data_IF_171151713441
#
_entry.id   IF_171151713441
#
_cell.length_a   1.000
_cell.length_b   1.000
_cell.length_c   1.000
_cell.angle_alpha   90.00
_cell.angle_beta   90.00
_cell.angle_gamma   90.00
#
_symmetry.space_group_name_H-M   'P 1'
#
loop_
_entity.id
_entity.type
_entity.pdbx_description
1 polymer ?
#
# COMPACT_ATOMS: atom_id res chain seq x y z
N UNK A 1 -14.07 -32.52 29.76
CA UNK A 1 -12.82 -31.37 29.72
C UNK A 1 -11.52 -32.26 28.84
N UNK A 2 -11.71 -31.87 27.94
CA UNK A 2 -10.85 -32.18 26.50
C UNK A 2 -11.32 -30.91 25.43
N UNK A 3 -9.97 -30.97 24.70
CA UNK A 3 -9.74 -29.79 23.89
C UNK A 3 -10.61 -28.71 22.93
N UNK A 4 -10.48 -27.75 23.31
CA UNK A 4 -11.06 -27.14 21.94
C UNK A 4 -9.93 -27.14 21.17
N UNK A 5 -10.33 -28.00 19.81
CA UNK A 5 -9.50 -27.70 18.50
C UNK A 5 -9.75 -26.57 17.84
N UNK A 6 -9.02 -25.62 18.39
CA UNK A 6 -9.05 -24.70 17.37
C UNK A 6 -9.01 -24.84 15.62
N UNK A 7 -9.55 -24.69 15.17
CA UNK A 7 -9.44 -25.06 14.06
C UNK A 7 -9.11 -23.97 13.19
N UNK A 8 -7.59 -23.91 12.11
CA UNK A 8 -6.74 -23.33 12.06
C UNK A 8 -7.55 -22.40 10.80
N UNK A 9 -7.91 -21.47 10.72
CA UNK A 9 -8.62 -20.71 9.63
C UNK A 9 -7.76 -21.09 8.17
N UNK A 10 -7.73 -21.54 7.11
CA UNK A 10 -6.55 -21.72 5.87
C UNK A 10 -6.14 -20.49 5.50
N UNK A 11 -7.08 -19.80 5.09
CA UNK A 11 -6.92 -18.21 4.47
C UNK A 11 -5.41 -17.43 5.36
N UNK A 12 -4.83 -17.42 6.19
CA UNK A 12 -3.98 -17.10 7.01
C UNK A 12 -2.69 -16.98 6.30
N UNK A 13 -2.24 -18.25 5.84
CA UNK A 13 -0.75 -18.96 5.53
C UNK A 13 -0.07 -18.38 4.62
N UNK A 14 -1.00 -17.65 3.52
CA UNK A 14 -0.29 -16.79 2.02
C UNK A 14 -0.96 -15.48 2.48
N UNK A 15 -1.16 -14.79 3.63
CA UNK A 15 -1.63 -13.39 3.56
C UNK A 15 0.44 -12.76 3.61
N UNK A 16 1.03 -12.87 2.82
CA UNK A 16 2.14 -12.22 2.62
C UNK A 16 1.84 -10.92 2.01
N UNK A 17 1.86 -9.88 3.07
CA UNK A 17 1.36 -8.97 2.90
C UNK A 17 2.29 -7.07 1.62
N UNK A 18 2.70 -8.02 1.00
CA UNK A 18 3.63 -7.79 -0.21
C UNK A 18 2.46 -7.89 -1.15
N UNK A 19 1.37 -7.48 -1.06
CA UNK A 19 0.52 -7.34 -2.32
C UNK A 19 0.93 -7.01 -3.41
N UNK A 20 1.38 -8.00 -4.28
CA UNK A 20 1.55 -7.65 -5.97
C UNK A 20 1.34 -6.30 -6.76
N UNK A 21 2.02 -5.63 -6.93
CA UNK A 21 2.03 -3.85 -6.89
C UNK A 21 0.69 -4.43 -8.30
N UNK A 22 -0.23 -3.59 -8.03
CA UNK A 22 -1.57 -3.07 -9.00
C UNK A 22 -1.11 -2.36 -9.93
N UNK A 23 -1.06 -3.10 -11.28
CA UNK A 23 -0.67 -1.82 -12.30
C UNK A 23 -1.30 -0.90 -12.41
N UNK A 24 -2.07 -1.02 -12.43
CA UNK A 24 -3.67 0.43 -11.78
C UNK A 24 -2.87 1.31 -10.82
N UNK A 25 -2.35 1.15 -9.65
CA UNK A 25 -2.01 1.45 -8.45
C UNK A 25 -0.84 2.38 -9.04
N UNK A 26 0.22 1.47 -9.63
CA UNK A 26 1.44 2.17 -9.91
C UNK A 26 1.21 2.93 -11.14
N UNK A 27 0.35 2.89 -12.26
CA UNK A 27 0.05 4.21 -13.68
C UNK A 27 -0.51 5.38 -12.75
N UNK A 28 -1.97 4.90 -11.46
CA UNK A 28 -2.35 6.19 -10.82
C UNK A 28 -1.00 7.29 -10.20
N UNK A 29 -0.25 6.51 -9.32
CA UNK A 29 1.01 6.79 -8.93
C UNK A 29 1.94 7.95 -9.88
N UNK A 30 2.26 6.99 -10.67
CA UNK A 30 2.78 8.09 -11.91
C UNK A 30 2.34 9.07 -12.70
N UNK A 31 0.94 9.21 -12.80
CA UNK A 31 0.01 10.08 -13.36
C UNK A 31 0.06 11.24 -12.21
N UNK A 32 -0.03 11.12 -11.05
CA UNK A 32 -0.15 12.38 -10.07
C UNK A 32 0.88 12.79 -10.22
N UNK A 33 1.89 12.02 -9.88
CA UNK A 33 3.34 12.64 -10.12
C UNK A 33 3.81 13.54 -11.25
N UNK A 34 3.32 13.01 -12.08
CA UNK A 34 3.58 13.56 -13.38
C UNK A 34 2.40 15.08 -12.89
N UNK A 35 1.57 14.71 -12.79
CA UNK A 35 0.43 15.87 -13.09
C UNK A 35 1.35 16.90 -11.47
N UNK A 36 1.93 16.81 -10.45
CA UNK A 36 2.31 17.69 -9.65
C UNK A 36 3.78 18.25 -10.20
N UNK A 37 4.30 17.38 -10.87
CA UNK A 37 5.30 18.20 -11.64
C UNK A 37 5.27 18.93 -12.56
N UNK A 38 4.25 18.77 -13.21
CA UNK A 38 3.34 19.56 -14.01
C UNK A 38 3.65 21.13 -13.37
N UNK A 39 2.27 20.88 -12.75
CA UNK A 39 2.46 21.88 -11.31
C UNK A 39 3.22 22.38 -10.64
N UNK A 40 4.39 21.98 -10.30
CA UNK A 40 5.36 22.50 -10.06
C UNK A 40 6.19 23.70 -10.79
N UNK A 41 6.20 22.70 -12.50
CA UNK A 41 6.86 24.13 -13.17
C UNK A 41 6.08 24.96 -13.52
N UNK A 42 4.39 25.25 -13.31
CA UNK A 42 3.66 26.51 -13.28
C UNK A 42 4.24 27.60 -12.06
N UNK A 43 4.27 26.91 -11.09
CA UNK A 43 5.08 27.86 -9.53
C UNK A 43 5.94 27.73 -9.54
N UNK A 44 7.09 28.18 -11.09
CA UNK A 44 8.71 28.20 -11.10
C UNK A 44 9.39 27.58 -9.60
N UNK A 45 8.96 26.58 -9.23
CA UNK A 45 9.63 25.91 -8.10
C UNK A 45 11.03 25.57 -8.21
N UNK A 46 11.85 25.90 -6.95
CA UNK A 46 13.62 25.69 -7.43
C UNK A 46 13.81 26.71 -7.92
N UNK A 47 13.09 27.77 -8.13
CA UNK A 47 14.15 28.91 -8.80
C UNK A 47 14.59 28.95 -10.25
N UNK A 48 13.65 27.91 -10.96
CA UNK A 48 13.59 27.85 -11.51
C UNK A 48 13.32 29.21 -13.24
N UNK A 49 12.94 29.93 -12.76
CA UNK A 49 12.24 30.86 -13.59
C UNK A 49 13.12 31.25 -14.52
N UNK A 50 14.00 31.46 -14.45
CA UNK A 50 15.38 31.90 -15.60
C UNK A 50 14.83 30.66 -17.15
N UNK A 51 14.49 29.80 -16.78
CA UNK A 51 14.72 28.29 -17.48
C UNK A 51 13.19 28.36 -18.40
N UNK A 52 13.78 28.38 -19.49
CA UNK A 52 12.20 27.88 -20.48
C UNK A 52 11.32 26.85 -20.16
N UNK A 53 9.86 27.08 -20.06
CA UNK A 53 8.61 26.57 -19.66
C UNK A 53 9.19 24.86 -20.21
N UNK A 54 9.10 24.49 -21.15
CA UNK A 54 8.81 22.98 -21.70
C UNK A 54 10.89 22.11 -20.84
N UNK A 55 11.23 22.98 -21.16
CA UNK A 55 12.80 22.16 -20.48
C UNK A 55 12.57 21.95 -18.99
N UNK A 56 11.74 23.28 -18.08
CA UNK A 56 11.83 23.12 -16.84
C UNK A 56 10.39 22.28 -16.74
N UNK A 57 9.40 22.22 -17.06
CA UNK A 57 8.29 20.92 -17.33
C UNK A 57 9.33 19.24 -17.45
N UNK A 58 9.58 19.14 -18.18
CA UNK A 58 10.05 18.03 -18.63
C UNK A 58 11.09 17.50 -17.38
N UNK A 59 11.39 18.42 -17.18
CA UNK A 59 12.75 18.41 -15.84
C UNK A 59 11.47 18.00 -14.27
N UNK A 60 11.05 18.88 -14.06
CA UNK A 60 9.88 18.59 -12.50
C UNK A 60 8.99 17.28 -12.78
N UNK A 61 8.59 16.50 -13.86
CA UNK A 61 7.97 15.86 -14.34
C UNK A 61 8.97 14.32 -13.50
N UNK A 62 10.41 14.49 -14.72
CA UNK A 62 11.42 13.56 -14.34
C UNK A 62 11.35 13.31 -12.98
N UNK A 63 11.95 15.05 -12.20
CA UNK A 63 11.82 14.74 -10.52
C UNK A 63 10.93 14.08 -10.16
N UNK A 64 9.21 14.60 -10.42
CA UNK A 64 8.39 13.62 -9.32
C UNK A 64 8.32 12.20 -9.80
N UNK A 65 8.62 11.71 -11.10
CA UNK A 65 8.65 10.47 -11.40
C UNK A 65 9.55 9.32 -11.01
N UNK A 66 10.88 10.41 -10.79
CA UNK A 66 11.62 9.32 -9.72
C UNK A 66 11.32 9.41 -8.41
N UNK A 67 11.10 10.97 -7.69
CA UNK A 67 10.36 10.48 -6.49
C UNK A 67 9.49 9.78 -6.22
N UNK A 68 8.42 9.22 -7.09
CA UNK A 68 7.55 8.66 -7.15
C UNK A 68 7.81 6.92 -6.90
N UNK A 69 8.84 6.88 -7.92
CA UNK A 69 9.49 5.24 -8.13
C UNK A 69 10.59 4.93 -6.25
N UNK A 70 10.87 6.16 -5.81
CA UNK A 70 11.55 5.89 -5.51
C UNK A 70 11.20 5.51 -3.96
N UNK A 71 9.83 6.15 -3.65
CA UNK A 71 8.63 6.29 -2.75
C UNK A 71 8.47 5.42 -2.68
N UNK A 72 7.85 4.26 -3.78
CA UNK A 72 7.11 2.73 -4.04
C UNK A 72 8.18 2.26 -3.56
N UNK A 73 9.60 2.03 -4.30
CA UNK A 73 10.82 1.34 -3.61
C UNK A 73 11.49 1.47 -1.46
N UNK A 74 11.40 2.13 -1.46
CA UNK A 74 11.54 2.94 -0.23
C UNK A 74 10.35 2.22 0.80
N UNK A 75 9.10 2.32 0.21
CA UNK A 75 7.59 1.50 1.62
C UNK A 75 8.59 -0.10 0.92
N UNK A 76 8.72 -0.82 -0.09
CA UNK A 76 8.65 -2.06 -0.32
C UNK A 76 9.56 -2.52 0.94
N UNK A 77 11.25 -1.87 0.27
CA UNK A 77 12.24 -1.71 1.38
C UNK A 77 11.76 -1.93 2.59
N UNK A 78 10.96 -0.98 3.34
CA UNK A 78 10.66 -0.95 4.71
C UNK A 78 9.73 -1.98 5.20
N UNK A 79 8.80 -2.70 3.90
CA UNK A 79 8.14 -3.94 4.51
C UNK A 79 8.75 -4.74 4.62
N UNK A 80 9.89 -5.19 4.13
CA UNK A 80 10.97 -6.46 4.54
C UNK A 80 11.58 -6.34 6.15
N UNK A 81 11.32 -5.28 6.38
CA UNK A 81 12.09 -4.60 8.22
C UNK A 81 10.84 -5.56 9.01
N UNK A 82 11.28 -5.99 9.96
CA UNK A 82 10.60 -6.77 10.91
C UNK A 82 9.93 -5.73 11.76
N UNK A 83 10.27 -4.87 12.34
CA UNK A 83 10.84 -3.71 12.97
C UNK A 83 8.86 -2.76 12.88
N UNK A 84 9.08 -2.68 11.09
CA UNK A 84 7.91 -2.16 10.40
C UNK A 84 6.73 -3.07 10.94
N UNK A 85 6.21 -4.20 11.49
CA UNK A 85 5.42 -4.76 12.14
C UNK A 85 4.58 -4.10 13.34
N UNK A 86 5.69 -3.31 13.98
CA UNK A 86 5.21 -3.04 15.26
C UNK A 86 4.27 -1.71 14.97
N UNK A 87 4.06 -0.79 13.68
CA UNK A 87 2.84 0.08 14.22
C UNK A 87 2.95 1.05 12.65
N UNK A 88 2.12 1.64 12.33
CA UNK A 88 2.40 2.45 10.71
C UNK A 88 3.03 3.57 10.93
N UNK A 89 3.30 4.36 12.12
CA UNK A 89 4.53 5.06 12.38
C UNK A 89 5.71 4.51 12.51
N UNK A 90 6.21 3.07 12.37
CA UNK A 90 7.45 3.11 12.25
C UNK A 90 7.59 2.74 10.68
N UNK A 91 6.75 1.97 10.41
CA UNK A 91 6.83 2.12 9.04
C UNK A 91 6.97 3.91 8.02
N UNK A 92 6.27 4.66 8.95
CA UNK A 92 6.32 6.05 7.94
C UNK A 92 7.86 6.45 8.19
N UNK A 93 8.64 6.13 9.34
CA UNK A 93 9.77 6.57 9.38
C UNK A 93 10.90 5.52 9.34
N UNK A 94 11.14 4.89 8.68
CA UNK A 94 11.85 3.77 8.10
C UNK A 94 12.17 4.13 6.47
N UNK A 95 10.72 3.94 5.80
CA UNK A 95 10.37 4.31 4.66
C UNK A 95 10.84 5.81 4.14
N UNK A 96 10.54 6.50 5.04
CA UNK A 96 10.99 8.63 4.57
C UNK A 96 12.70 8.08 4.96
N UNK A 97 13.50 7.84 6.34
CA UNK A 97 14.28 7.71 5.92
C UNK A 97 15.15 7.31 5.04
N UNK A 98 14.69 5.45 4.81
CA UNK A 98 15.22 4.97 3.75
C UNK A 98 15.47 5.93 2.13
N UNK A 99 14.27 6.63 2.03
CA UNK A 99 14.02 7.38 0.63
C UNK A 99 14.66 8.96 0.55
N UNK A 100 15.35 9.18 2.19
CA UNK A 100 15.92 10.32 2.85
C UNK A 100 17.27 10.68 1.58
N UNK A 101 18.39 9.76 1.93
CA UNK A 101 19.55 10.07 0.94
C UNK A 101 19.39 9.71 -0.63
N UNK A 102 18.58 8.86 -1.07
CA UNK A 102 18.76 8.99 -2.44
C UNK A 102 18.01 10.02 -3.42
N UNK A 103 16.58 10.75 -2.47
CA UNK A 103 15.60 12.13 -3.20
C UNK A 103 16.55 13.54 -3.02
N UNK A 104 17.42 12.87 -1.64
CA UNK A 104 18.34 14.44 -1.32
C UNK A 104 19.37 14.39 -2.14
N UNK A 105 20.26 13.66 -2.68
CA UNK A 105 21.12 13.64 -4.14
C UNK A 105 20.49 13.85 -4.80
N UNK A 106 19.37 13.45 -5.30
CA UNK A 106 18.41 14.27 -6.12
C UNK A 106 18.84 15.04 -6.44
N UNK A 107 17.78 15.68 -5.18
CA UNK A 107 17.20 16.83 -5.39
C UNK A 107 18.60 18.39 -5.32
N UNK A 108 20.01 17.83 -4.52
CA UNK A 108 20.88 18.52 -4.63
C UNK A 108 21.05 18.47 -6.20
N UNK A 109 21.43 17.13 -6.54
CA UNK A 109 22.06 17.18 -8.02
C UNK A 109 21.06 17.83 -9.00
N UNK A 110 19.91 18.18 -9.01
CA UNK A 110 18.90 18.42 -9.50
C UNK A 110 18.96 20.51 -10.04
N UNK A 111 18.91 21.22 -8.38
CA UNK A 111 19.37 22.33 -8.49
C UNK A 111 20.84 22.45 -8.34
N UNK A 112 21.48 21.86 -8.48
CA UNK A 112 23.02 22.34 -9.04
C UNK A 112 23.11 21.93 -10.14
N UNK A 113 22.25 21.27 -11.06
CA UNK A 113 22.84 21.14 -12.51
C UNK A 113 21.73 22.88 -12.96
N UNK A 114 20.55 22.85 -12.42
CA UNK A 114 19.55 24.05 -12.79
C UNK A 114 20.16 25.86 -12.11
N UNK A 115 20.87 25.43 -11.43
CA UNK A 115 21.76 26.92 -10.91
C UNK A 115 23.20 26.62 -11.41
N UNK A 116 23.49 26.61 -11.84
CA UNK A 116 24.65 26.12 -12.93
C UNK A 116 25.73 26.24 -11.90
N UNK A 117 25.69 25.05 -10.62
CA UNK A 117 26.76 25.13 -10.08
C UNK A 117 26.69 25.87 -8.83
N UNK A 118 25.89 26.29 -8.74
CA UNK A 118 25.43 27.86 -7.38
C UNK A 118 25.12 26.88 -6.09
N UNK A 119 24.86 25.74 -6.47
CA UNK A 119 24.94 24.79 -5.37
C UNK A 119 25.99 24.61 -3.94
N UNK A 120 25.71 25.58 -3.09
CA UNK A 120 26.97 25.74 -1.83
C UNK A 120 26.91 24.82 -1.39
N UNK A 121 27.65 23.64 -0.93
CA UNK A 121 27.87 22.28 -0.41
C UNK A 121 27.69 22.53 1.16
N UNK A 122 28.03 23.87 1.47
CA UNK A 122 27.85 24.36 2.65
C UNK A 122 26.14 24.37 3.19
N UNK A 123 25.24 24.77 2.41
CA UNK A 123 23.73 23.89 2.58
C UNK A 123 23.29 22.71 2.31
N UNK A 124 24.50 21.82 1.71
CA UNK A 124 23.73 20.41 1.88
C UNK A 124 23.03 20.06 2.96
N UNK A 125 23.88 20.34 4.53
CA UNK A 125 22.83 19.58 5.67
C UNK A 125 21.51 19.93 5.71
N UNK A 126 21.48 21.47 5.73
CA UNK A 126 19.62 22.03 5.67
C UNK A 126 19.13 21.34 4.59
N UNK A 127 19.76 21.32 3.37
CA UNK A 127 18.77 20.12 2.24
C UNK A 127 18.47 19.20 2.68
N UNK A 128 19.06 18.30 3.26
CA UNK A 128 19.28 16.99 3.72
C UNK A 128 18.08 16.74 5.22
N UNK A 129 17.92 18.22 5.65
CA UNK A 129 16.98 17.96 6.98
C UNK A 129 15.12 18.33 6.46
N UNK A 130 16.14 19.52 5.56
CA UNK A 130 14.05 19.42 4.43
C UNK A 130 14.01 18.51 3.83
N UNK A 131 14.63 17.91 3.25
CA UNK A 131 14.21 16.68 2.28
C UNK A 131 13.70 16.13 3.00
N UNK A 132 14.34 15.32 4.52
CA UNK A 132 14.11 14.52 5.31
C UNK A 132 12.37 14.52 6.04
N UNK A 133 12.45 15.81 6.54
CA UNK A 133 11.01 16.49 7.05
C UNK A 133 10.25 16.12 5.89
N UNK A 134 10.43 16.41 4.30
CA UNK A 134 9.05 16.46 3.25
C UNK A 134 9.07 15.17 3.26
N UNK A 135 10.19 13.75 2.56
CA UNK A 135 9.91 12.49 2.87
C UNK A 135 8.95 11.67 4.02
N UNK A 136 9.50 12.63 5.22
CA UNK A 136 7.95 11.61 6.51
C UNK A 136 7.23 11.68 6.26
N UNK A 137 6.59 13.09 5.82
CA UNK A 137 5.81 13.73 5.98
C UNK A 137 4.10 12.99 4.28
N UNK A 138 5.44 13.13 3.47
CA UNK A 138 4.91 12.51 2.24
C UNK A 138 4.64 10.92 2.34
N UNK A 139 5.80 10.03 2.95
CA UNK A 139 5.40 8.80 3.03
C UNK A 139 4.66 8.56 4.51
N UNK A 140 4.19 9.30 5.27
CA UNK A 140 3.46 9.11 6.38
C UNK A 140 2.02 9.26 5.47
N UNK A 141 1.70 10.38 4.43
CA UNK A 141 0.22 10.95 4.04
C UNK A 141 0.14 9.42 3.30
N UNK A 142 0.93 9.17 2.25
CA UNK A 142 0.94 7.81 1.19
C UNK A 142 0.31 6.79 1.94
N UNK A 143 1.22 6.22 2.91
CA UNK A 143 0.88 4.99 3.86
C UNK A 143 -0.41 5.20 4.50
N UNK A 144 -0.85 6.20 5.06
CA UNK A 144 -2.35 6.62 5.90
C UNK A 144 -3.09 6.60 4.51
N UNK A 145 -3.41 7.39 3.29
CA UNK A 145 -4.28 7.59 2.33
C UNK A 145 -4.24 5.64 1.97
N UNK A 146 -3.13 5.16 1.83
CA UNK A 146 -3.32 3.53 1.52
C UNK A 146 -3.96 2.36 2.53
N UNK A 147 -3.99 2.89 3.39
CA UNK A 147 -4.43 2.35 4.60
C UNK A 147 -5.69 2.38 4.39
N UNK A 148 -6.26 3.43 4.40
CA UNK A 148 -7.74 4.19 4.41
C UNK A 148 -8.24 3.25 3.69
N UNK A 149 -7.72 3.18 1.84
CA UNK A 149 -8.21 2.64 1.21
C UNK A 149 -8.22 0.94 0.99
N UNK A 150 -7.43 0.55 1.19
CA UNK A 150 -7.63 -0.73 1.80
C UNK A 150 -8.88 -1.20 2.87
N UNK A 151 -8.82 -0.35 4.30
CA UNK A 151 -9.95 -0.31 5.07
C UNK A 151 -11.30 -0.24 3.91
N UNK A 152 -11.78 0.68 3.16
CA UNK A 152 -12.71 1.11 2.27
C UNK A 152 -12.86 -0.46 1.73
N UNK A 153 -12.02 -0.88 0.92
CA UNK A 153 -12.39 -1.91 -0.22
C UNK A 153 -12.24 -3.08 0.93
N UNK A 154 -12.41 -3.52 2.04
CA UNK A 154 -12.55 -4.27 3.03
C UNK A 154 -13.79 -4.31 3.25
N UNK A 155 -14.47 -2.92 3.53
CA UNK A 155 -15.46 -3.03 3.74
C UNK A 155 -16.50 -3.10 2.94
N UNK A 156 -16.32 -2.74 1.03
CA UNK A 156 -17.05 -3.29 0.56
C UNK A 156 -17.08 -4.87 0.10
N UNK A 157 -15.68 -5.14 0.25
CA UNK A 157 -16.21 -7.02 -0.06
C UNK A 157 -16.09 -7.60 1.11
N UNK A 158 -17.06 -6.77 2.06
CA UNK A 158 -17.72 -7.25 2.96
C UNK A 158 -18.85 -9.52 2.85
N UNK A 159 -18.73 -9.86 3.06
CA UNK A 159 -18.55 -11.00 2.73
C UNK A 159 -20.77 -10.84 1.96
N UNK A 160 -20.96 -11.33 1.00
CA UNK A 160 -21.76 -11.26 0.33
C UNK A 160 -22.84 -13.18 1.44
N UNK A 161 -23.92 -12.63 2.05
CA UNK A 161 -24.62 -13.59 2.71
C UNK A 161 -24.36 -15.27 2.24
N UNK A 162 -24.01 -16.01 3.20
CA UNK A 162 -23.12 -17.25 2.61
C UNK A 162 -24.59 -17.92 1.90
N UNK A 163 -24.13 -18.14 0.49
CA UNK A 163 -25.07 -18.86 -0.86
C UNK A 163 -25.45 -20.28 -0.11
N UNK A 164 -26.85 -20.75 -0.07
CA UNK A 164 -27.44 -21.51 0.79
C UNK A 164 -26.07 -22.94 0.37
N UNK A 165 -25.77 -23.74 1.15
CA UNK A 165 -24.68 -24.71 1.01
C UNK A 165 -25.78 -25.48 -0.25
N UNK A 166 -25.06 -25.87 -0.98
CA UNK A 166 -25.69 -27.09 -2.01
C UNK A 166 -25.99 -28.04 -1.47
N UNK A 167 -25.74 -28.63 -0.83
CA UNK A 167 -25.90 -29.88 0.05
C UNK A 167 -27.42 -29.70 0.84
N UNK A 168 -27.61 -28.33 1.29
CA UNK A 168 -28.78 -28.91 2.21
C UNK A 168 -30.12 -28.86 0.60
N UNK A 169 -30.29 -28.20 -0.11
CA UNK A 169 -30.53 -28.06 -1.58
C UNK A 169 -30.77 -29.90 -2.11
N UNK A 170 -29.69 -30.43 -1.49
CA UNK A 170 -30.15 -31.40 -1.96
C UNK A 170 -30.64 -33.14 -0.86
N UNK A 171 -31.13 -32.60 0.30
CA UNK A 171 -31.63 -33.28 1.39
C UNK A 171 -33.10 -33.55 0.70
N UNK A 172 -33.75 -34.73 1.30
CA UNK A 172 -35.12 -35.09 0.67
C UNK A 172 -35.72 -33.99 1.13
N UNK A 173 -37.29 -34.26 0.12
CA UNK A 173 -38.34 -32.83 0.16
C UNK A 173 -38.64 -32.88 1.38
N UNK A 174 -38.84 -34.13 2.20
CA UNK A 174 -38.97 -33.92 3.87
C UNK A 174 -38.12 -33.65 4.68
N UNK A 175 -36.97 -33.18 4.52
CA UNK A 175 -35.93 -32.63 5.47
C UNK A 175 -35.62 -31.64 4.95
N UNK A 176 -35.85 -30.65 3.72
CA UNK A 176 -35.25 -29.52 3.29
C UNK A 176 -35.91 -28.26 4.60
N UNK A 177 -35.04 -27.26 4.82
CA UNK A 177 -35.50 -26.49 5.63
C UNK A 177 -35.49 -26.95 7.08
N UNK A 178 -34.49 -28.10 7.29
CA UNK A 178 -34.61 -28.66 8.36
C UNK A 178 -33.18 -28.29 9.34
N UNK A 179 -33.20 -27.80 10.60
CA UNK A 179 -32.11 -27.36 11.30
C UNK A 179 -31.34 -28.44 11.31
N UNK A 180 -29.68 -28.33 11.04
CA UNK A 180 -29.19 -29.47 11.43
C UNK A 180 -28.54 -29.10 12.61
N UNK A 181 -28.37 -30.21 13.51
CA UNK A 181 -27.31 -30.06 14.50
C UNK A 181 -26.36 -30.26 14.69
N UNK A 182 -26.54 -31.93 14.51
CA UNK A 182 -24.68 -32.25 14.05
C UNK A 182 -24.61 -33.41 12.98
N UNK A 183 -23.71 -34.02 12.34
CA UNK A 183 -22.85 -34.32 11.04
C UNK A 183 -22.57 -35.63 11.89
N UNK A 184 -22.62 -36.53 11.46
CA UNK A 184 -21.55 -37.68 11.95
C UNK A 184 -21.15 -38.42 10.68
N UNK A 185 -19.98 -39.27 11.11
CA UNK A 185 -19.52 -40.01 9.56
C UNK A 185 -19.49 -41.19 10.29
N UNK A 186 -20.24 -41.97 9.43
CA UNK A 186 -20.08 -43.76 9.57
C UNK A 186 -19.43 -44.23 8.44
N UNK A 187 -18.73 -44.51 8.47
CA UNK A 187 -18.20 -45.05 7.79
C UNK A 187 -17.47 -44.10 6.41
N UNK A 188 -18.66 -44.60 5.51
CA UNK A 188 -18.51 -44.29 3.85
C UNK A 188 -20.04 -43.16 3.67
N UNK A 189 -20.86 -43.14 4.83
CA UNK A 189 -21.93 -42.58 4.54
C UNK A 189 -21.76 -41.12 5.63
N UNK A 190 -22.32 -40.15 5.43
CA UNK A 190 -22.57 -38.94 6.71
C UNK A 190 -24.33 -39.16 7.20
N UNK A 191 -24.49 -39.30 8.32
CA UNK A 191 -25.51 -39.24 9.04
C UNK A 191 -25.36 -37.68 9.74
N UNK A 192 -27.16 -37.14 9.50
CA UNK A 192 -27.06 -35.89 9.80
C UNK A 192 -28.22 -36.11 10.89
N UNK A 193 -27.99 -34.89 11.82
CA UNK A 193 -29.12 -34.74 12.92
C UNK A 193 -29.93 -33.66 12.85
N UNK A 194 -30.77 -33.89 12.40
CA UNK A 194 -31.77 -32.64 12.55
C UNK A 194 -33.23 -32.27 13.11
N UNK A 195 -33.43 -31.16 13.01
CA UNK A 195 -34.43 -30.70 13.71
C UNK A 195 -35.71 -31.88 13.61
N UNK A 196 -35.79 -32.32 12.35
CA UNK A 196 -37.00 -33.43 11.84
C UNK A 196 -36.58 -35.27 12.00
N UNK A 197 -36.06 -34.85 12.67
CA UNK A 197 -35.13 -36.30 12.60
C UNK A 197 -33.74 -36.96 12.00
#
# INVERSE_FOLDING_TARGET
MTDRLRESQPGAVHASRLEPVSQAGVRRTLLVSASVGVFLSFVEAFDTGHVAFLPRTAFMVTVGLAGALLGMASFRLAGLIPLTRRGLVVHTVISGTLMTPLMGLLVWGAVGFVSRGRAHTHELPQYMLITWVMCLVMSGLAIFLSHRREAAQAAQAAPAAPAPVKFLERLPLKLRGAEIWAVEAEDHYLRLHTSKG
#
